data_IF_584815833663
#
_entry.id   IF_584815833663
#
_cell.length_a   1.000
_cell.length_b   1.000
_cell.length_c   1.000
_cell.angle_alpha   90.00
_cell.angle_beta   90.00
_cell.angle_gamma   90.00
#
_symmetry.space_group_name_H-M   'P 1'
#
loop_
_entity.id
_entity.type
_entity.pdbx_description
1 polymer ?
#
# COMPACT_ATOMS: atom_id res chain seq x y z
N UNK A 1 -20.87 1.23 -9.26
CA UNK A 1 -19.48 -0.15 -8.90
C UNK A 1 -18.51 0.94 -8.35
N UNK A 2 -18.11 0.58 -7.65
CA UNK A 2 -16.63 1.21 -6.88
C UNK A 2 -15.72 -0.07 -6.90
N UNK A 3 -14.66 0.38 -7.73
CA UNK A 3 -13.35 -0.70 -8.45
C UNK A 3 -12.48 -0.40 -7.82
N UNK A 4 -12.71 -0.07 -6.20
CA UNK A 4 -11.94 0.77 -5.08
C UNK A 4 -11.30 -1.16 -4.57
N UNK A 5 -9.75 -1.13 -5.45
CA UNK A 5 -8.98 -2.23 -4.63
C UNK A 5 -7.42 -2.13 -4.34
N UNK A 6 -7.32 -3.26 -3.17
CA UNK A 6 -5.80 -3.23 -3.04
C UNK A 6 -5.19 -4.83 -3.48
N UNK A 7 -4.50 -4.53 -4.66
CA UNK A 7 -3.81 -5.76 -5.64
C UNK A 7 -2.23 -5.71 -4.48
N UNK A 8 -2.06 -6.76 -4.17
CA UNK A 8 -0.33 -7.49 -3.66
C UNK A 8 0.25 -7.56 -5.12
N UNK A 9 1.12 -6.78 -5.45
CA UNK A 9 1.98 -6.80 -6.96
C UNK A 9 3.34 -7.93 -5.98
N UNK A 10 4.07 -7.45 -5.09
CA UNK A 10 5.25 -8.35 -4.55
C UNK A 10 5.25 -8.15 -3.31
N UNK A 11 6.37 -8.78 -2.68
CA UNK A 11 6.36 -8.51 -0.77
C UNK A 11 6.43 -6.89 -0.60
N UNK A 12 7.01 -6.38 -1.52
CA UNK A 12 7.56 -4.67 -1.17
C UNK A 12 6.59 -3.95 -2.06
N UNK A 13 5.41 -3.97 -2.67
CA UNK A 13 4.43 -3.20 -3.44
C UNK A 13 3.37 -3.52 -3.56
N UNK A 14 2.17 -2.95 -3.19
CA UNK A 14 0.97 -2.78 -3.99
C UNK A 14 0.53 -2.20 -4.48
N UNK A 15 -0.62 -2.01 -5.70
CA UNK A 15 -0.88 -1.91 -6.28
C UNK A 15 -2.87 -0.94 -5.83
N UNK A 16 -3.01 0.11 -5.55
CA UNK A 16 -4.17 0.74 -5.05
C UNK A 16 -5.11 1.53 -6.26
N UNK A 17 -6.07 1.32 -6.08
CA UNK A 17 -7.11 1.49 -7.42
C UNK A 17 -8.34 2.28 -6.39
N UNK A 18 -8.29 3.96 -6.72
CA UNK A 18 -9.32 4.57 -6.08
C UNK A 18 -10.74 4.20 -6.23
N UNK A 19 -11.84 5.46 -5.66
CA UNK A 19 -12.92 5.27 -6.36
C UNK A 19 -13.31 5.87 -8.14
N UNK A 20 -12.13 6.86 -7.99
CA UNK A 20 -12.10 7.47 -9.50
C UNK A 20 -11.22 7.31 -10.39
N UNK A 21 -10.73 5.47 -10.65
CA UNK A 21 -10.38 4.71 -11.47
C UNK A 21 -9.19 5.23 -11.03
N UNK A 22 -8.08 6.25 -10.60
CA UNK A 22 -6.56 6.55 -10.30
C UNK A 22 -6.04 4.94 -10.08
N UNK A 23 -5.07 5.06 -9.88
CA UNK A 23 -4.04 3.61 -9.55
C UNK A 23 -2.61 3.96 -9.25
N UNK A 24 -2.60 3.75 -8.04
CA UNK A 24 -1.17 4.27 -7.39
C UNK A 24 -0.27 2.82 -7.17
N UNK A 25 0.99 2.48 -7.57
CA UNK A 25 1.86 2.23 -7.10
C UNK A 25 2.48 2.31 -5.79
N UNK A 26 2.15 1.65 -4.45
CA UNK A 26 2.54 1.90 -3.21
C UNK A 26 3.69 1.18 -2.97
N UNK A 27 5.17 1.38 -2.58
CA UNK A 27 6.04 0.59 -2.08
C UNK A 27 6.19 0.43 -0.68
N UNK A 28 6.68 -0.80 0.00
CA UNK A 28 7.11 -0.39 1.44
C UNK A 28 7.58 0.78 1.80
N UNK A 29 7.27 1.50 3.06
CA UNK A 29 7.98 2.12 3.58
C UNK A 29 9.51 1.98 3.84
N UNK A 30 10.51 3.08 3.76
CA UNK A 30 12.00 2.88 3.97
C UNK A 30 12.57 3.67 4.93
N UNK A 31 13.60 3.30 5.44
CA UNK A 31 13.85 4.45 6.40
C UNK A 31 14.24 5.96 6.41
N UNK A 32 14.59 6.05 5.19
CA UNK A 32 14.16 7.83 4.53
C UNK A 32 13.14 7.73 4.47
N UNK A 33 12.18 7.62 4.43
CA UNK A 33 10.53 7.54 4.04
C UNK A 33 9.71 8.36 5.51
N UNK A 34 10.77 7.92 6.48
CA UNK A 34 10.57 8.16 7.88
C UNK A 34 10.88 9.33 8.42
N UNK A 35 12.53 9.74 7.77
CA UNK A 35 12.63 10.74 8.49
C UNK A 35 11.70 12.40 8.30
N UNK A 36 11.63 12.65 9.64
CA UNK A 36 11.04 13.85 10.34
C UNK A 36 9.26 13.03 10.63
N UNK A 37 9.18 12.02 10.48
CA UNK A 37 8.40 11.37 10.92
C UNK A 37 8.65 10.38 12.46
N UNK A 38 7.86 10.66 13.59
CA UNK A 38 7.46 9.88 15.13
C UNK A 38 7.05 8.18 14.44
N UNK A 39 7.46 7.60 14.89
CA UNK A 39 7.35 5.87 14.35
C UNK A 39 6.30 5.63 15.54
N UNK A 40 6.06 5.83 16.56
CA UNK A 40 4.95 5.75 17.76
C UNK A 40 3.69 6.36 17.01
N UNK A 41 3.78 7.45 16.03
CA UNK A 41 2.39 8.22 15.66
C UNK A 41 2.11 8.19 14.46
N UNK A 42 2.84 6.59 13.06
CA UNK A 42 2.24 6.33 12.31
C UNK A 42 1.22 5.31 12.62
N UNK A 43 1.50 4.95 13.51
CA UNK A 43 0.35 3.91 14.26
C UNK A 43 -1.17 4.55 14.06
N UNK A 44 -1.19 5.86 14.47
CA UNK A 44 -2.41 6.98 14.78
C UNK A 44 -2.87 6.86 13.42
N UNK A 45 -3.89 6.33 13.01
CA UNK A 45 -4.52 6.19 11.55
C UNK A 45 -4.95 7.72 10.67
N UNK A 46 -4.76 8.53 11.60
CA UNK A 46 -5.53 9.75 10.95
C UNK A 46 -4.67 11.41 11.14
N UNK A 47 -3.26 11.58 10.95
CA UNK A 47 -2.72 12.31 10.96
C UNK A 47 -1.28 13.09 10.03
N UNK A 48 -1.37 13.91 9.61
CA UNK A 48 -0.47 14.52 8.74
C UNK A 48 0.80 13.77 8.33
N UNK A 49 1.34 13.14 9.41
CA UNK A 49 2.20 12.06 9.18
C UNK A 49 2.04 11.00 8.57
N UNK A 50 0.72 10.24 8.45
CA UNK A 50 0.51 9.59 7.19
C UNK A 50 0.33 9.96 5.89
N UNK A 51 -0.37 10.95 5.79
CA UNK A 51 -0.64 11.76 4.80
C UNK A 51 0.95 12.00 3.64
N UNK A 52 1.99 12.39 4.40
CA UNK A 52 3.28 12.51 4.19
C UNK A 52 3.93 11.15 3.60
N UNK A 53 3.85 10.10 4.91
CA UNK A 53 4.22 8.87 4.23
C UNK A 53 3.93 8.16 2.94
N UNK A 54 2.41 8.71 3.16
CA UNK A 54 1.33 7.98 1.62
C UNK A 54 2.28 8.81 0.45
N UNK A 55 2.28 10.03 0.37
CA UNK A 55 3.14 10.47 -0.86
C UNK A 55 4.41 10.60 -0.42
N UNK A 56 5.17 9.80 0.13
CA UNK A 56 6.68 9.51 -0.20
C UNK A 56 6.18 7.71 -0.93
N UNK A 57 5.81 7.19 -0.25
CA UNK A 57 5.35 5.63 -0.95
C UNK A 57 4.69 5.77 -2.49
N UNK A 58 4.01 6.71 -2.17
CA UNK A 58 2.99 6.21 -3.41
C UNK A 58 3.75 6.73 -5.01
N UNK A 59 3.77 5.99 -6.67
CA UNK A 59 3.77 6.33 -7.47
C UNK A 59 2.23 5.97 -8.31
N UNK A 60 2.27 7.23 -9.01
CA UNK A 60 2.41 8.58 -9.12
C UNK A 60 2.67 9.04 -7.75
N UNK A 61 2.99 10.02 -7.38
CA UNK A 61 3.49 10.42 -5.77
C UNK A 61 1.75 11.44 -5.31
N UNK A 62 1.09 11.00 -4.33
CA UNK A 62 -0.42 12.03 -3.76
C UNK A 62 0.36 12.76 -3.35
N UNK A 63 -0.42 14.17 -4.15
CA UNK A 63 0.49 15.50 -3.23
C UNK A 63 -0.97 15.71 -2.16
N UNK A 64 -0.52 16.29 -1.29
CA UNK A 64 -1.42 16.73 0.12
C UNK A 64 -2.64 17.44 -0.91
N UNK A 65 -2.65 18.00 -1.96
CA UNK A 65 -4.45 18.45 -1.96
C UNK A 65 -5.15 17.61 -2.12
N UNK A 66 -4.28 16.45 -3.41
CA UNK A 66 -5.02 15.07 -3.33
C UNK A 66 -5.54 14.00 -2.60
N UNK A 67 -4.75 14.20 -1.43
CA UNK A 67 -5.13 13.58 0.20
C UNK A 67 -6.08 14.06 0.89
N UNK A 68 -6.15 14.91 0.68
CA UNK A 68 -7.27 15.66 1.65
C UNK A 68 -8.73 15.61 0.45
N UNK A 69 -8.88 15.33 -0.33
CA UNK A 69 -10.08 15.07 -1.31
C UNK A 69 -10.49 13.91 -1.26
N UNK A 70 -9.69 12.32 -0.62
CA UNK A 70 -9.64 11.47 -0.81
C UNK A 70 -11.16 11.04 0.07
N UNK A 71 -11.99 10.25 -0.56
CA UNK A 71 -13.12 10.09 0.17
C UNK A 71 -12.92 9.10 1.67
N UNK A 72 -13.71 8.75 2.17
CA UNK A 72 -13.34 8.21 3.54
C UNK A 72 -13.27 6.52 3.19
N UNK A 73 -13.45 5.98 2.15
CA UNK A 73 -13.33 4.56 1.77
C UNK A 73 -11.58 4.47 0.78
N UNK A 74 -11.52 5.62 0.21
CA UNK A 74 -10.34 5.68 -0.38
C UNK A 74 -9.48 6.26 0.47
N UNK A 75 -9.44 6.95 2.07
CA UNK A 75 -8.80 6.73 2.77
C UNK A 75 -8.33 5.22 3.70
N UNK A 76 -9.11 4.46 3.65
CA UNK A 76 -9.10 3.02 4.04
C UNK A 76 -8.50 2.40 3.20
N UNK A 77 -8.42 2.65 1.63
CA UNK A 77 -7.67 1.43 1.19
C UNK A 77 -6.07 2.02 0.96
N UNK A 78 -5.98 2.80 1.23
CA UNK A 78 -4.59 3.58 1.57
C UNK A 78 -3.88 3.46 2.83
N UNK A 79 -4.57 3.45 4.03
CA UNK A 79 -4.28 2.87 5.73
C UNK A 79 -4.27 1.50 5.44
N UNK A 80 -5.21 0.95 4.95
CA UNK A 80 -4.62 -0.82 4.56
C UNK A 80 -3.96 -1.40 4.14
N UNK A 81 -3.48 -0.43 3.20
CA UNK A 81 -1.97 -0.22 2.71
C UNK A 81 -0.70 -0.63 3.52
N UNK A 82 -0.60 0.93 4.37
CA UNK A 82 0.60 1.07 5.47
C UNK A 82 0.26 -0.22 6.85
N UNK A 83 -1.05 -0.35 6.63
CA UNK A 83 -1.26 -2.08 7.70
C UNK A 83 -0.35 -2.95 7.75
N UNK A 84 -0.82 -3.17 6.31
CA UNK A 84 -0.45 -4.13 5.51
C UNK A 84 1.40 -4.33 5.93
N UNK A 85 2.08 -3.28 5.47
CA UNK A 85 3.66 -3.07 5.92
C UNK A 85 3.79 -3.14 7.10
N UNK A 86 2.97 -2.79 8.29
CA UNK A 86 3.14 -2.90 9.89
C UNK A 86 2.93 -4.20 10.29
N UNK A 87 2.16 -4.76 9.94
CA UNK A 87 1.92 -6.40 10.24
C UNK A 87 3.04 -7.04 10.80
N UNK A 88 2.86 -7.98 11.72
CA UNK A 88 3.57 -9.25 11.46
C UNK A 88 3.81 -9.98 10.33
N UNK A 89 5.13 -10.97 9.85
CA UNK A 89 5.42 -11.56 9.17
C UNK A 89 4.02 -12.91 8.68
N UNK A 90 3.52 -13.14 10.02
CA UNK A 90 2.81 -14.36 10.06
C UNK A 90 1.08 -13.36 9.51
N UNK A 91 0.84 -12.51 9.87
CA UNK A 91 -0.62 -11.54 9.52
C UNK A 91 -0.40 -11.09 7.93
N UNK A 92 0.88 -10.61 7.58
CA UNK A 92 0.78 -10.54 5.89
C UNK A 92 0.55 -11.91 5.13
N UNK A 93 0.95 -13.17 5.46
CA UNK A 93 1.03 -14.07 5.01
C UNK A 93 -0.75 -14.36 4.87
N UNK A 94 -1.84 -14.44 6.17
CA UNK A 94 -2.86 -13.86 6.10
C UNK A 94 -3.50 -13.28 4.80
N UNK A 95 -2.92 -12.21 5.07
CA UNK A 95 -3.37 -10.98 4.08
C UNK A 95 -3.37 -11.68 2.82
N UNK A 96 -2.23 -11.88 2.04
CA UNK A 96 -1.75 -12.23 0.87
C UNK A 96 -2.73 -13.29 0.64
N UNK A 97 -2.87 -14.69 1.24
CA UNK A 97 -3.41 -15.63 0.85
C UNK A 97 -5.66 -15.08 0.94
N UNK A 98 -5.70 -14.12 1.85
CA UNK A 98 -6.55 -13.92 1.63
C UNK A 98 -7.39 -13.00 0.59
N UNK A 99 -6.17 -12.17 -0.39
CA UNK A 99 -6.33 -11.24 -1.26
C UNK A 99 -5.83 -12.34 -2.59
N UNK A 100 -5.49 -13.56 -2.56
CA UNK A 100 -5.57 -14.84 -3.61
C UNK A 100 -6.81 -14.94 -3.21
N UNK A 101 -7.54 -15.63 -2.44
CA UNK A 101 -9.12 -15.93 -2.01
C UNK A 101 -10.11 -15.26 -2.98
N UNK A 102 -10.17 -13.69 -2.70
CA UNK A 102 -10.93 -12.75 -3.55
C UNK A 102 -10.36 -12.21 -4.78
N UNK A 103 -9.14 -12.88 -5.51
CA UNK A 103 -8.85 -12.83 -6.98
C UNK A 103 -8.48 -11.83 -7.24
N UNK A 104 -7.60 -11.11 -6.35
CA UNK A 104 -6.84 -10.23 -6.53
C UNK A 104 -5.09 -10.48 -6.64
N UNK A 105 -4.92 -11.99 -7.06
CA UNK A 105 -3.50 -12.39 -7.02
C UNK A 105 -3.87 -13.52 -8.45
N UNK A 106 -3.30 -13.02 -9.89
CA UNK A 106 -3.07 -14.16 -10.42
C UNK A 106 -1.57 -14.64 -10.36
N UNK A 107 -1.74 -15.44 -10.52
CA UNK A 107 -0.38 -16.76 -10.05
C UNK A 107 0.96 -16.71 -10.85
N UNK A 108 1.17 -15.37 -11.48
CA UNK A 108 2.12 -15.47 -13.20
C UNK A 108 3.27 -14.31 -12.39
N UNK A 109 3.72 -14.37 -11.22
CA UNK A 109 5.40 -13.53 -10.84
C UNK A 109 5.85 -14.62 -9.94
N UNK A 110 6.09 -16.30 -10.05
CA UNK A 110 6.89 -17.00 -10.23
C UNK A 110 7.75 -17.64 -11.12
N UNK A 111 8.33 -16.73 -11.63
CA UNK A 111 9.67 -17.15 -12.05
C UNK A 111 10.77 -16.50 -11.65
N UNK A 112 11.53 -17.41 -10.84
CA UNK A 112 13.10 -16.73 -10.68
C UNK A 112 13.66 -16.61 -11.86
N UNK A 113 14.61 -15.21 -12.14
CA UNK A 113 15.85 -15.70 -13.19
C UNK A 113 16.69 -16.25 -12.15
N UNK A 114 16.64 -17.71 -12.62
CA UNK A 114 17.87 -18.30 -12.40
C UNK A 114 19.19 -18.00 -13.40
N UNK A 115 19.84 -17.05 -12.46
CA UNK A 115 21.02 -17.23 -12.80
C UNK A 115 22.35 -18.53 -12.83
N UNK A 116 22.76 -19.09 -13.85
CA UNK A 116 23.61 -19.67 -13.72
C UNK A 116 24.61 -18.64 -15.02
N UNK A 117 26.01 -19.06 -13.90
CA UNK A 117 27.39 -18.79 -14.57
C UNK A 117 28.33 -19.62 -13.61
#
# INVERSE_FOLDING_TARGET
MNNQTLTVLDDETLQATLSNGQTFKIRAPMVKDMEGLAQDLIRIKHTDTIQKLIGRITQPQITKLQYIKLSLSDSQVLNAAIDFFSAPPSAQEEMKAAMVELGYLSESESEQPTLSE
#
